data_IF_280950673400
#
_entry.id   IF_280950673400
#
_cell.length_a   1.000
_cell.length_b   1.000
_cell.length_c   1.000
_cell.angle_alpha   90.00
_cell.angle_beta   90.00
_cell.angle_gamma   90.00
#
_symmetry.space_group_name_H-M   'P 1'
#
loop_
_entity.id
_entity.type
_entity.pdbx_description
1 polymer ?
#
# COMPACT_ATOMS: atom_id res chain seq x y z
N UNK A 1 16.91 -4.66 -1.49
CA UNK A 1 16.09 -4.57 -1.44
C UNK A 1 14.98 -3.62 -1.62
N UNK A 2 13.73 -3.33 -1.38
CA UNK A 2 13.01 -2.43 -1.61
C UNK A 2 12.71 -1.28 -0.59
N UNK A 3 12.48 -0.23 -0.21
CA UNK A 3 12.41 0.88 0.73
C UNK A 3 11.27 1.85 0.41
N UNK A 4 10.58 1.69 1.08
CA UNK A 4 9.33 3.32 0.93
C UNK A 4 9.88 4.61 1.52
N UNK A 5 10.52 4.83 1.14
CA UNK A 5 10.63 6.43 1.77
C UNK A 5 9.81 7.74 1.58
N UNK A 6 8.88 8.42 2.70
CA UNK A 6 7.97 9.35 2.98
C UNK A 6 8.96 10.60 3.24
N UNK A 7 8.77 11.57 2.76
CA UNK A 7 9.44 13.43 2.41
C UNK A 7 8.20 14.06 2.33
N UNK A 8 9.19 15.46 3.28
CA UNK A 8 8.63 16.69 3.20
C UNK A 8 9.28 17.68 2.29
N UNK A 9 9.03 18.03 1.19
CA UNK A 9 9.25 19.13 0.11
C UNK A 9 8.25 20.35 0.17
N UNK A 10 9.09 21.37 -0.02
CA UNK A 10 8.44 22.35 -0.25
C UNK A 10 7.60 22.52 -1.60
N UNK A 11 6.44 22.82 -1.79
CA UNK A 11 5.93 22.74 -3.02
C UNK A 11 6.18 23.99 -3.76
N UNK A 12 7.33 24.09 -4.77
CA UNK A 12 8.04 24.55 -5.31
C UNK A 12 8.42 24.04 -6.79
N UNK A 13 8.74 24.29 -7.59
CA UNK A 13 9.15 23.82 -8.82
C UNK A 13 10.92 23.17 -8.32
N UNK A 14 11.47 22.30 -8.91
CA UNK A 14 12.20 21.63 -8.81
C UNK A 14 12.70 20.96 -7.48
N UNK A 15 12.00 20.76 -6.39
CA UNK A 15 12.39 20.52 -5.57
C UNK A 15 12.33 18.57 -5.35
N UNK A 16 11.62 18.55 -5.83
CA UNK A 16 11.38 17.01 -6.65
C UNK A 16 13.23 16.38 -7.02
N UNK A 17 13.46 17.33 -7.76
CA UNK A 17 14.82 17.09 -8.95
C UNK A 17 15.72 17.29 -7.90
N UNK A 18 15.54 18.25 -6.78
CA UNK A 18 16.84 17.80 -5.24
C UNK A 18 16.83 17.02 -4.69
N UNK A 19 15.93 16.02 -4.57
CA UNK A 19 15.32 15.10 -3.51
C UNK A 19 15.58 13.75 -4.38
N UNK A 20 15.66 13.44 -5.99
CA UNK A 20 16.19 12.87 -6.57
C UNK A 20 17.72 12.73 -6.27
N UNK A 21 18.42 13.92 -6.73
CA UNK A 21 20.10 14.27 -6.45
C UNK A 21 20.66 12.80 -5.61
N UNK A 22 20.08 12.82 -4.25
CA UNK A 22 20.75 11.90 -3.05
C UNK A 22 20.37 10.41 -3.61
N UNK A 23 19.16 9.83 -4.49
CA UNK A 23 19.15 8.71 -4.82
C UNK A 23 19.75 8.32 -5.89
N UNK A 24 20.25 9.40 -6.91
CA UNK A 24 21.08 8.81 -7.86
C UNK A 24 22.47 9.26 -7.77
N UNK A 25 23.08 9.94 -7.11
CA UNK A 25 24.05 9.71 -6.24
C UNK A 25 24.87 8.08 -5.55
N UNK A 26 23.81 7.88 -5.00
CA UNK A 26 24.21 6.69 -4.49
C UNK A 26 23.56 5.24 -4.80
N UNK A 27 23.36 5.27 -6.26
CA UNK A 27 23.05 4.40 -7.46
C UNK A 27 21.68 3.59 -6.94
N UNK A 28 20.78 4.33 -5.82
CA UNK A 28 19.75 3.83 -5.74
C UNK A 28 19.05 3.33 -7.19
N UNK A 29 17.66 2.74 -7.61
CA UNK A 29 17.02 2.71 -8.78
C UNK A 29 15.66 3.11 -7.86
N UNK A 30 14.94 3.85 -8.55
CA UNK A 30 13.78 4.59 -8.38
C UNK A 30 12.76 4.11 -9.18
N UNK A 31 12.02 3.05 -8.45
CA UNK A 31 11.14 2.06 -8.61
C UNK A 31 9.40 2.98 -9.35
N UNK A 32 9.09 3.81 -8.23
CA UNK A 32 8.00 5.07 -8.65
C UNK A 32 8.07 6.00 -7.22
N UNK A 33 7.48 7.16 -8.05
CA UNK A 33 7.07 8.52 -7.19
C UNK A 33 5.76 8.78 -6.84
N UNK A 34 5.29 8.86 -5.57
CA UNK A 34 3.72 8.96 -5.16
C UNK A 34 3.88 10.66 -4.50
N UNK A 35 2.90 11.57 -4.85
CA UNK A 35 2.78 12.86 -5.02
C UNK A 35 1.32 12.89 -3.98
N UNK A 36 1.22 13.27 -2.68
CA UNK A 36 0.04 13.37 -1.79
C UNK A 36 0.32 14.31 -1.74
N UNK A 37 -0.96 15.02 -2.18
CA UNK A 37 -1.61 16.17 -1.39
C UNK A 37 -2.48 15.87 0.11
N UNK A 38 -2.37 16.62 1.01
CA UNK A 38 -3.04 16.05 2.07
C UNK A 38 -4.32 16.17 1.83
N UNK A 39 -5.07 14.98 1.72
CA UNK A 39 -6.70 15.36 1.25
C UNK A 39 -7.33 15.52 2.49
N UNK A 40 -8.08 17.08 2.88
CA UNK A 40 -8.62 17.53 4.01
C UNK A 40 -8.99 18.86 4.25
N UNK A 41 -8.54 19.59 3.11
CA UNK A 41 -9.22 20.76 2.72
C UNK A 41 -8.76 21.76 1.70
N UNK A 42 -9.85 21.64 0.90
CA UNK A 42 -9.74 22.45 -0.78
C UNK A 42 -9.55 23.98 -0.56
N UNK A 43 -8.55 24.19 0.83
CA UNK A 43 -8.06 25.94 1.21
C UNK A 43 -6.81 25.39 1.00
N UNK A 44 -5.88 26.28 0.09
CA UNK A 44 -4.76 26.53 -0.10
C UNK A 44 -3.71 25.94 1.01
N UNK A 45 -3.00 25.15 0.84
CA UNK A 45 -2.01 24.60 2.06
C UNK A 45 -1.28 25.67 2.82
N UNK A 46 -1.31 25.81 3.91
CA UNK A 46 -1.33 26.96 4.59
C UNK A 46 0.66 27.15 4.54
N UNK A 47 1.62 25.88 4.47
CA UNK A 47 2.35 25.92 4.73
C UNK A 47 3.49 25.44 3.88
N UNK A 48 2.68 25.69 2.35
CA UNK A 48 3.74 25.74 1.28
C UNK A 48 4.61 24.06 1.03
N UNK A 49 4.16 23.19 1.66
CA UNK A 49 4.85 21.84 1.33
C UNK A 49 3.98 20.84 1.17
N UNK A 50 4.65 19.55 0.50
CA UNK A 50 4.11 18.51 0.04
C UNK A 50 5.24 17.47 0.55
N UNK A 51 3.84 16.41 0.65
CA UNK A 51 4.84 14.94 1.32
C UNK A 51 4.62 14.09 -0.27
N UNK A 52 6.06 13.60 -0.64
CA UNK A 52 6.59 12.36 -1.67
C UNK A 52 6.63 10.91 -1.26
N UNK A 53 6.23 10.03 -1.18
CA UNK A 53 6.66 8.84 -1.13
C UNK A 53 7.56 8.72 -2.09
N UNK A 54 8.96 8.12 -2.16
CA UNK A 54 9.50 7.54 -3.16
C UNK A 54 9.66 5.50 -2.68
N UNK A 55 10.08 5.12 -3.84
CA UNK A 55 9.54 3.85 -3.81
C UNK A 55 10.94 3.50 -4.23
N UNK A 56 12.18 3.02 -3.52
CA UNK A 56 13.91 2.97 -4.01
C UNK A 56 13.99 1.29 -4.04
N UNK A 57 14.67 0.83 -5.02
CA UNK A 57 15.49 -0.32 -4.77
C UNK A 57 17.00 -0.19 -4.21
N UNK A 58 17.13 -0.43 -3.56
CA UNK A 58 18.58 0.03 -2.80
C UNK A 58 19.35 -1.50 -2.71
N UNK A 59 20.68 -1.63 -2.45
CA UNK A 59 21.69 -2.93 -2.11
C UNK A 59 21.43 -3.34 -0.73
N UNK A 60 21.41 -2.04 0.13
CA UNK A 60 21.60 -2.76 1.31
C UNK A 60 21.36 -1.30 2.43
N UNK A 61 21.02 -1.82 3.86
CA UNK A 61 20.59 -0.78 5.13
C UNK A 61 21.22 0.48 4.90
N UNK A 62 22.82 -0.05 4.69
CA UNK A 62 23.27 1.58 4.72
C UNK A 62 23.11 2.55 3.70
N UNK A 63 23.26 1.75 2.52
CA UNK A 63 22.59 3.14 1.11
C UNK A 63 21.19 3.59 1.71
N UNK A 64 20.41 2.72 2.31
CA UNK A 64 19.33 3.86 3.13
C UNK A 64 19.87 4.90 3.79
N UNK A 65 20.59 5.06 4.65
CA UNK A 65 21.07 5.52 6.02
C UNK A 65 21.74 6.96 4.76
N UNK A 66 22.62 6.69 4.15
CA UNK A 66 23.00 7.46 3.71
C UNK A 66 22.64 8.68 2.07
N UNK A 67 21.13 7.96 1.99
CA UNK A 67 20.57 8.73 1.22
C UNK A 67 19.86 9.58 2.21
N UNK A 68 19.31 9.04 3.37
CA UNK A 68 18.40 9.72 4.51
C UNK A 68 19.15 10.71 4.76
N UNK A 69 20.59 10.64 5.38
CA UNK A 69 21.28 11.38 5.57
C UNK A 69 21.35 12.70 4.79
N UNK A 70 22.28 12.41 3.41
CA UNK A 70 22.16 13.56 2.29
C UNK A 70 20.72 14.18 2.04
N UNK A 71 19.37 13.27 2.26
CA UNK A 71 17.94 14.26 2.08
C UNK A 71 18.25 15.44 3.15
N UNK A 72 18.63 14.71 4.12
CA UNK A 72 17.95 15.88 5.64
C UNK A 72 19.49 17.20 5.43
N UNK A 73 20.24 16.49 4.99
CA UNK A 73 21.31 17.74 4.51
C UNK A 73 20.79 18.85 3.65
N UNK A 74 19.72 18.55 2.81
CA UNK A 74 19.19 19.47 1.74
C UNK A 74 17.88 19.88 2.42
N UNK A 75 18.36 19.82 3.34
CA UNK A 75 16.89 20.37 4.41
C UNK A 75 15.48 19.78 4.08
N UNK A 76 15.40 18.40 3.38
CA UNK A 76 14.51 17.72 3.38
C UNK A 76 14.33 16.32 4.60
N UNK A 77 12.64 17.05 5.36
CA UNK A 77 12.67 16.48 6.16
C UNK A 77 12.23 14.85 5.24
N UNK A 78 13.04 13.41 5.87
CA UNK A 78 12.32 12.44 5.52
C UNK A 78 11.57 11.75 6.98
N UNK A 79 9.93 11.94 6.86
CA UNK A 79 9.36 11.77 7.29
C UNK A 79 8.97 10.04 8.25
N UNK A 80 9.23 8.95 7.10
CA UNK A 80 9.17 7.64 7.61
C UNK A 80 10.58 6.74 6.87
N UNK A 81 11.29 6.03 6.97
CA UNK A 81 11.37 4.96 5.95
C UNK A 81 11.15 3.83 6.63
N UNK A 82 10.78 2.75 5.56
CA UNK A 82 10.30 1.92 5.43
C UNK A 82 10.88 0.84 4.81
N UNK A 83 11.25 -0.58 4.99
CA UNK A 83 10.88 -1.65 4.21
C UNK A 83 9.61 -2.05 3.88
N UNK A 84 9.39 -1.85 2.56
CA UNK A 84 8.04 -2.79 2.33
C UNK A 84 7.88 -3.86 2.71
N UNK A 85 7.15 -4.08 3.77
CA UNK A 85 6.24 -4.90 4.87
C UNK A 85 6.05 -6.32 3.84
N UNK A 86 5.35 -5.41 2.59
CA UNK A 86 4.13 -6.54 1.61
C UNK A 86 5.16 -6.34 0.01
N UNK A 87 5.51 -7.47 -0.15
CA UNK A 87 6.04 -7.92 -1.65
C UNK A 87 5.04 -8.23 -2.69
N UNK A 88 3.76 -8.57 -2.19
CA UNK A 88 2.57 -8.90 -3.17
C UNK A 88 1.21 -8.12 -2.69
N UNK A 89 0.32 -8.17 -3.94
CA UNK A 89 -0.27 -7.56 -3.83
C UNK A 89 -1.73 -8.34 -4.72
N UNK A 90 -2.78 -8.71 -4.60
CA UNK A 90 -3.84 -9.01 -5.07
C UNK A 90 -5.37 -8.79 -4.80
N UNK A 91 -5.88 -8.20 -5.86
CA UNK A 91 -7.45 -7.95 -5.69
C UNK A 91 -8.36 -9.48 -6.40
N UNK A 92 -8.76 -9.37 -5.06
CA UNK A 92 -9.91 -10.56 -4.54
C UNK A 92 -11.74 -9.90 -5.02
N UNK A 93 -12.15 -10.73 -5.17
CA UNK A 93 -13.94 -10.52 -5.20
C UNK A 93 -14.24 -11.75 -4.59
N UNK A 94 -15.20 -11.11 -3.47
CA UNK A 94 -15.98 -11.70 -3.05
C UNK A 94 -17.83 -11.58 -3.79
N UNK A 95 -18.47 -12.70 -4.13
CA UNK A 95 -20.08 -12.26 -4.23
C UNK A 95 -20.61 -13.29 -3.46
N UNK A 96 -22.13 -12.48 -3.09
CA UNK A 96 -22.85 -13.14 -2.30
C UNK A 96 -23.47 -12.21 -1.75
N UNK A 97 -24.10 -12.06 -0.15
CA UNK A 97 -25.17 -11.52 0.83
C UNK A 97 -23.98 -10.84 1.59
N UNK A 98 -22.81 -10.28 1.13
CA UNK A 98 -21.65 -9.44 1.95
C UNK A 98 -21.95 -8.51 2.67
N UNK A 99 -23.05 -7.69 2.72
CA UNK A 99 -23.37 -6.44 3.68
C UNK A 99 -24.32 -7.79 5.00
N UNK A 100 -24.95 -8.96 4.83
CA UNK A 100 -25.41 -9.46 6.06
C UNK A 100 -24.60 -10.16 6.47
N UNK A 101 -23.05 -10.39 6.01
CA UNK A 101 -22.09 -11.03 6.63
C UNK A 101 -21.34 -10.09 7.44
N UNK A 102 -20.68 -10.56 8.32
CA UNK A 102 -19.74 -9.04 9.35
C UNK A 102 -17.97 -9.10 8.59
N UNK A 103 -18.42 -8.36 7.44
CA UNK A 103 -17.50 -7.94 6.91
C UNK A 103 -15.88 -7.10 7.07
N UNK A 104 -15.83 -6.66 8.84
CA UNK A 104 -15.29 -6.26 9.63
C UNK A 104 -14.31 -7.77 10.01
N UNK A 105 -15.06 -8.75 10.13
CA UNK A 105 -14.82 -10.17 10.57
C UNK A 105 -13.74 -10.75 9.88
N UNK A 106 -14.10 -10.34 8.28
CA UNK A 106 -13.24 -10.94 7.39
C UNK A 106 -12.00 -10.08 6.99
N UNK A 107 -12.08 -8.86 7.03
CA UNK A 107 -11.15 -7.95 7.19
C UNK A 107 -9.86 -8.35 8.37
N UNK A 108 -10.46 -7.98 9.90
CA UNK A 108 -9.84 -8.38 11.06
C UNK A 108 -9.28 -10.09 11.40
N UNK A 109 -9.47 -10.96 10.78
CA UNK A 109 -9.14 -12.59 10.40
C UNK A 109 -8.19 -12.54 9.42
N UNK A 110 -7.88 -11.69 8.25
CA UNK A 110 -6.60 -11.40 7.41
C UNK A 110 -5.66 -10.71 8.15
N UNK A 111 -5.93 -9.35 8.68
CA UNK A 111 -4.50 -8.43 9.32
C UNK A 111 -4.75 -9.21 10.67
N UNK A 112 -5.27 -9.62 11.04
CA UNK A 112 -4.47 -10.23 12.18
C UNK A 112 -3.46 -11.66 11.96
N UNK A 113 -3.46 -11.94 11.09
CA UNK A 113 -2.31 -12.91 10.64
C UNK A 113 -1.56 -12.32 10.68
N UNK A 114 -0.53 -10.91 10.68
CA UNK A 114 0.43 -10.55 10.62
C UNK A 114 1.25 -10.44 9.26
N UNK A 115 1.19 -11.15 8.23
CA UNK A 115 1.60 -11.65 7.43
C UNK A 115 0.76 -10.80 6.15
N UNK A 116 -0.33 -10.22 6.34
CA UNK A 116 -1.04 -9.79 4.77
C UNK A 116 -2.01 -8.61 5.57
N UNK A 117 -2.77 -8.00 4.79
CA UNK A 117 -3.67 -7.19 5.23
C UNK A 117 -4.31 -6.22 4.27
N UNK A 118 -5.71 -5.73 4.24
CA UNK A 118 -6.41 -5.57 3.48
C UNK A 118 -6.35 -4.08 3.45
N UNK A 119 -6.43 -3.19 1.85
CA UNK A 119 -5.39 -2.01 2.21
C UNK A 119 -6.68 -1.11 1.74
N UNK A 120 -7.66 -2.57 0.40
CA UNK A 120 -8.66 -1.08 0.19
C UNK A 120 -9.45 -2.16 -0.32
N UNK A 121 -11.09 -1.78 0.05
CA UNK A 121 -12.25 -2.11 -0.62
C UNK A 121 -13.19 -1.55 -0.88
N UNK A 122 -13.96 -1.96 -2.60
CA UNK A 122 -15.04 -1.46 -3.19
C UNK A 122 -16.12 -2.30 -2.86
N UNK A 123 -17.29 -1.86 -2.52
CA UNK A 123 -17.92 -2.46 -2.06
C UNK A 123 -19.57 -2.38 -3.39
N UNK A 124 -19.82 -3.23 -4.10
CA UNK A 124 -21.27 -2.67 -5.27
C UNK A 124 -22.59 -3.53 -5.23
N UNK A 125 -23.39 -2.12 -4.61
CA UNK A 125 -24.52 -2.48 -4.35
C UNK A 125 -25.72 -2.79 -5.12
N UNK A 126 -26.52 -3.31 -6.22
CA UNK A 126 -27.08 -3.29 -7.47
C UNK A 126 -28.66 -3.24 -6.75
N UNK A 127 -29.32 -3.71 -5.73
CA UNK A 127 -30.22 -3.72 -4.80
C UNK A 127 -29.95 -4.43 -3.65
N UNK A 128 -31.23 -4.10 -2.68
CA UNK A 128 -31.19 -4.44 -1.43
C UNK A 128 -31.52 -5.95 -1.10
N UNK A 129 -32.06 -6.69 -2.47
CA UNK A 129 -32.52 -7.78 -2.01
C UNK A 129 -31.62 -8.97 -3.22
N UNK A 130 -30.52 -8.25 -4.29
CA UNK A 130 -29.95 -8.73 -4.49
C UNK A 130 -28.04 -9.24 -3.64
N UNK A 131 -27.93 -10.38 -4.63
CA UNK A 131 -26.53 -10.32 -4.44
C UNK A 131 -25.33 -9.50 -4.81
N UNK A 132 -24.24 -9.19 -3.53
CA UNK A 132 -23.82 -7.97 -3.37
C UNK A 132 -22.59 -8.18 -3.62
N UNK A 133 -21.56 -7.48 -4.30
CA UNK A 133 -19.94 -7.93 -4.59
C UNK A 133 -19.21 -7.01 -3.60
N UNK A 134 -17.82 -7.35 -3.33
CA UNK A 134 -16.80 -6.76 -2.62
C UNK A 134 -15.58 -7.04 -3.20
N UNK A 135 -15.28 -5.99 -4.00
CA UNK A 135 -13.61 -6.31 -4.76
C UNK A 135 -12.90 -6.05 -2.91
N UNK A 136 -11.66 -6.49 -2.67
CA UNK A 136 -10.91 -6.58 -1.23
C UNK A 136 -9.50 -6.40 -2.59
N UNK A 137 -8.59 -5.38 -1.92
CA UNK A 137 -7.23 -5.27 -2.17
C UNK A 137 -6.56 -5.36 -1.04
N UNK A 138 -5.91 -6.85 -1.39
CA UNK A 138 -4.75 -7.38 -0.20
C UNK A 138 -3.43 -7.76 -0.75
N UNK A 139 -2.63 -6.56 0.31
CA UNK A 139 -1.10 -7.21 0.40
C UNK A 139 -0.49 -8.11 1.13
N UNK A 140 0.06 -8.79 0.87
CA UNK A 140 0.62 -10.08 1.67
C UNK A 140 2.71 -9.44 1.59
N UNK A 141 3.23 -10.04 2.67
CA UNK A 141 4.87 -10.47 3.02
C UNK A 141 5.58 -10.75 1.62
N UNK A 142 4.63 -11.58 1.67
CA UNK A 142 5.47 -12.41 0.40
C UNK A 142 4.53 -13.66 -0.53
N UNK A 143 5.09 -14.22 -1.26
CA UNK A 143 4.31 -15.42 -2.13
C UNK A 143 3.68 -16.57 -1.62
N UNK A 144 4.61 -17.00 -0.58
CA UNK A 144 3.83 -18.11 0.37
C UNK A 144 3.21 -17.69 0.98
N UNK A 145 3.18 -16.48 2.11
CA UNK A 145 2.40 -15.88 2.79
C UNK A 145 1.14 -15.42 2.17
N UNK A 146 1.23 -15.01 0.72
CA UNK A 146 -0.26 -14.78 -0.01
C UNK A 146 -0.74 -15.98 -0.43
N UNK A 147 -0.17 -17.25 -0.42
CA UNK A 147 -1.24 -18.56 -0.95
C UNK A 147 -1.48 -19.14 0.60
N UNK A 148 -1.22 -19.13 1.84
CA UNK A 148 -1.68 -18.93 2.99
C UNK A 148 -2.93 -17.85 3.19
N UNK A 149 -2.88 -16.93 2.90
CA UNK A 149 -3.93 -15.41 3.22
C UNK A 149 -4.82 -16.17 2.25
N UNK A 150 -4.94 -16.75 0.80
CA UNK A 150 -5.51 -17.29 -0.29
C UNK A 150 -6.34 -18.92 0.52
N UNK A 151 -6.15 -19.14 1.37
CA UNK A 151 -6.42 -20.44 1.86
C UNK A 151 -7.85 -20.14 3.18
N UNK A 152 -6.96 -19.21 3.47
CA UNK A 152 -7.93 -18.45 4.82
C UNK A 152 -8.74 -18.14 4.15
N UNK A 153 -8.61 -17.03 2.86
CA UNK A 153 -10.08 -16.42 2.26
C UNK A 153 -11.23 -17.48 1.59
N UNK A 154 -10.57 -18.29 1.39
CA UNK A 154 -11.29 -19.62 0.42
C UNK A 154 -12.30 -20.72 1.85
N UNK A 155 -11.36 -20.00 2.56
CA UNK A 155 -12.27 -20.71 3.92
C UNK A 155 -13.17 -19.99 4.87
N UNK A 156 -12.54 -18.59 5.13
CA UNK A 156 -13.81 -17.23 5.34
C UNK A 156 -14.95 -17.57 4.43
N UNK A 157 -14.73 -17.22 2.99
CA UNK A 157 -15.90 -17.44 1.79
C UNK A 157 -16.88 -18.54 1.82
N UNK A 158 -16.20 -19.61 2.04
CA UNK A 158 -16.80 -20.78 2.49
C UNK A 158 -17.79 -20.42 3.82
N UNK A 159 -17.51 -20.42 4.90
CA UNK A 159 -18.19 -20.55 6.59
C UNK A 159 -19.19 -19.07 5.95
N UNK A 160 -18.84 -17.93 5.14
CA UNK A 160 -20.27 -17.19 5.31
C UNK A 160 -21.06 -17.06 3.85
N UNK A 161 -20.89 -18.09 3.09
CA UNK A 161 -21.47 -19.38 2.09
C UNK A 161 -21.70 -17.52 0.90
N UNK A 162 -20.05 -17.49 0.66
CA UNK A 162 -19.80 -15.83 -0.53
C UNK A 162 -19.02 -17.40 -1.54
N UNK A 163 -18.89 -16.54 -2.24
CA UNK A 163 -18.46 -16.68 -4.13
C UNK A 163 -17.16 -16.54 -3.49
N UNK A 164 -16.25 -16.97 -3.99
CA UNK A 164 -14.46 -16.02 -3.97
C UNK A 164 -14.17 -16.06 -5.60
N UNK A 165 -13.59 -15.32 -5.91
CA UNK A 165 -13.38 -15.04 -7.24
C UNK A 165 -11.79 -14.49 -6.74
N UNK A 166 -10.58 -15.00 -7.32
CA UNK A 166 -9.23 -15.32 -7.29
C UNK A 166 -9.03 -15.05 -8.75
N UNK A 167 -7.93 -14.02 -8.61
CA UNK A 167 -7.03 -13.40 -10.02
C UNK A 167 -6.46 -15.42 -10.72
N UNK A 168 -6.39 -14.66 -12.22
CA UNK A 168 -6.08 -16.69 -12.90
C UNK A 168 -4.78 -16.69 -12.57
N UNK A 169 -4.30 -16.59 -12.22
CA UNK A 169 -2.58 -16.86 -11.53
C UNK A 169 -2.43 -17.31 -10.03
N UNK A 170 -3.84 -17.52 -9.64
CA UNK A 170 -3.51 -17.89 -8.67
C UNK A 170 -4.63 -18.88 -8.23
N UNK A 171 -5.46 -19.74 -9.27
CA UNK A 171 -6.06 -20.66 -9.16
C UNK A 171 -5.79 -22.09 -8.36
#
# INVERSE_FOLDING_TARGET
>A
MKVTMDIELKDEPGQLILALGPVSHHKANLISVFHYHKAGNFALGTDGKVQVQLVLNVKNRKMTDQIKKDLEALNIQVLRVGTEKYAETITVIMIGHVINTDIRDTINRIDNTGIAEVVDMSLSMPEITKPTSAALKINAVGREELSKTIKLLKKIAHEKELLLILPIDYE
#
